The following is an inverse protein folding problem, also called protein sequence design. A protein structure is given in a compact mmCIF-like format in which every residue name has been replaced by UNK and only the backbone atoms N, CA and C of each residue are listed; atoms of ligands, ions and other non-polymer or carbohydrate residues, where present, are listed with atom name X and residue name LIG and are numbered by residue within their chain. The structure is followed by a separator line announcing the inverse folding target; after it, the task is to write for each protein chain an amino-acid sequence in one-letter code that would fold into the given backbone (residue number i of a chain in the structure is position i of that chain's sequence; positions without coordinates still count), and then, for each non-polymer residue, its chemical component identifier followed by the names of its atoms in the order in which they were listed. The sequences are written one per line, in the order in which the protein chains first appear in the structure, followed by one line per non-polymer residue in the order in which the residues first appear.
data_IF_708552574114
#
_entry.id   IF_708552574114
#
_cell.length_a   1.000
_cell.length_b   1.000
_cell.length_c   1.000
_cell.angle_alpha   90.00
_cell.angle_beta   90.00
_cell.angle_gamma   90.00
#
_symmetry.space_group_name_H-M   'P 1'
#
loop_
_entity.id
_entity.type
_entity.pdbx_description
1 polymer ?
#
# COMPACT_ATOMS: atom_id res chain seq x y z
N UNK A 1 6.64 -19.45 9.43
CA UNK A 1 7.52 -18.88 8.50
C UNK A 1 7.56 -17.66 8.96
N UNK A 2 7.99 -16.74 9.62
CA UNK A 2 7.64 -14.98 10.48
C UNK A 2 6.91 -14.46 9.25
N UNK A 3 6.01 -14.04 9.54
CA UNK A 3 5.61 -12.71 8.52
C UNK A 3 6.29 -11.27 9.25
N UNK A 4 6.23 -10.66 7.89
CA UNK A 4 6.84 -9.39 8.39
C UNK A 4 5.64 -8.25 7.48
N UNK A 5 5.43 -7.37 8.18
CA UNK A 5 4.22 -5.87 7.64
C UNK A 5 5.34 -5.10 7.43
N UNK A 6 5.39 -4.18 5.97
CA UNK A 6 5.97 -2.87 5.72
C UNK A 6 4.39 -1.86 5.93
N UNK A 7 5.10 -0.76 6.03
CA UNK A 7 4.00 0.31 5.97
C UNK A 7 4.41 1.00 5.33
N UNK A 8 4.23 1.55 3.99
CA UNK A 8 4.61 2.47 2.97
C UNK A 8 4.11 4.05 2.71
N UNK A 9 4.54 5.12 3.46
CA UNK A 9 3.65 6.43 3.08
C UNK A 9 3.41 6.69 1.89
N UNK A 10 2.12 7.36 1.55
CA UNK A 10 1.69 7.74 0.44
C UNK A 10 2.48 8.61 -0.24
N UNK A 11 3.62 9.84 -0.12
CA UNK A 11 4.77 10.21 -0.42
C UNK A 11 5.88 9.05 -1.04
N UNK A 12 5.70 7.68 -0.69
CA UNK A 12 6.72 6.84 -1.29
C UNK A 12 7.19 7.07 -2.37
N UNK A 13 8.11 7.16 -3.46
CA UNK A 13 8.60 6.65 -4.28
C UNK A 13 8.39 5.12 -4.58
N UNK A 14 8.15 4.33 -3.97
CA UNK A 14 7.21 2.90 -4.53
C UNK A 14 5.89 2.79 -5.03
N UNK A 15 4.87 4.02 -4.56
CA UNK A 15 4.02 3.92 -5.13
C UNK A 15 4.07 4.98 -6.38
N UNK A 16 3.30 4.27 -7.59
CA UNK A 16 3.96 5.20 -8.94
C UNK A 16 2.46 5.55 -9.11
N UNK A 17 2.14 7.18 -9.53
CA UNK A 17 0.84 8.07 -9.22
C UNK A 17 1.20 8.21 -10.85
N UNK A 18 -0.11 8.69 -11.69
CA UNK A 18 -0.17 8.76 -12.78
C UNK A 18 -0.12 10.44 -12.59
N UNK A 19 0.03 11.19 -13.68
CA UNK A 19 0.24 12.78 -13.86
C UNK A 19 -1.18 13.38 -13.05
N UNK A 20 -2.19 12.62 -12.71
CA UNK A 20 -3.77 13.45 -12.24
C UNK A 20 -3.55 13.39 -11.19
N UNK A 21 -2.90 12.60 -10.57
CA UNK A 21 -2.67 12.11 -8.93
C UNK A 21 -2.01 13.71 -8.33
N UNK A 22 -1.96 13.87 -7.41
CA UNK A 22 -1.70 15.47 -6.77
C UNK A 22 -1.75 15.29 -5.52
N UNK A 23 -0.44 15.77 -5.12
CA UNK A 23 -0.47 15.87 -3.42
C UNK A 23 -1.49 16.82 -2.51
N UNK A 24 -2.05 16.56 -1.71
CA UNK A 24 -2.67 17.36 -0.72
C UNK A 24 -1.84 17.82 -0.09
N UNK A 25 -2.63 19.26 0.27
CA UNK A 25 -1.58 20.16 1.27
C UNK A 25 -2.80 20.88 2.46
N UNK A 26 -2.47 21.53 3.40
CA UNK A 26 -3.11 22.46 4.78
C UNK A 26 -3.77 23.33 4.06
N UNK A 27 -3.81 23.97 3.03
CA UNK A 27 -4.36 24.72 2.24
C UNK A 27 -4.95 24.05 1.67
N UNK A 28 -5.61 23.04 1.16
CA UNK A 28 -7.06 22.48 0.49
C UNK A 28 -7.52 21.60 1.48
N UNK A 29 -6.50 21.01 2.88
CA UNK A 29 -7.58 19.99 3.85
C UNK A 29 -7.04 20.31 5.19
N UNK A 30 -8.14 21.29 6.16
CA UNK A 30 -7.75 21.67 7.28
C UNK A 30 -7.43 19.94 7.94
N UNK A 31 -7.77 19.39 8.13
CA UNK A 31 -7.72 18.22 8.62
C UNK A 31 -6.71 17.32 8.07
N UNK A 32 -5.77 17.56 7.19
CA UNK A 32 -4.07 17.19 6.89
C UNK A 32 -3.89 16.22 7.64
N UNK A 33 -3.81 16.83 9.33
CA UNK A 33 -3.17 16.24 10.73
C UNK A 33 -3.48 14.85 10.86
N UNK A 34 -4.68 14.05 10.62
CA UNK A 34 -5.60 12.99 10.44
C UNK A 34 -4.97 12.06 9.45
N UNK A 35 -4.60 12.38 8.42
CA UNK A 35 -3.45 11.41 7.54
C UNK A 35 -2.37 10.98 8.71
N UNK A 36 -1.82 10.42 8.10
CA UNK A 36 -0.54 9.57 8.47
C UNK A 36 0.53 10.39 8.05
N UNK A 37 1.21 10.69 9.17
CA UNK A 37 2.46 11.60 8.88
C UNK A 37 1.79 13.09 8.86
N UNK A 38 1.01 13.25 8.52
CA UNK A 38 0.15 14.68 8.06
C UNK A 38 0.34 14.45 6.27
N UNK A 39 0.13 13.54 5.70
CA UNK A 39 0.39 13.83 3.98
C UNK A 39 -0.50 12.74 3.88
N UNK A 40 -0.91 12.94 2.35
CA UNK A 40 -2.20 12.58 1.78
C UNK A 40 -1.76 12.81 0.14
N UNK A 41 -2.08 11.75 -0.93
CA UNK A 41 -2.05 12.03 -2.01
C UNK A 41 -3.45 11.90 -3.06
N UNK A 42 -4.26 12.49 -3.74
CA UNK A 42 -5.35 12.22 -4.28
C UNK A 42 -6.36 12.68 -5.79
N UNK A 43 -7.08 12.42 -6.18
CA UNK A 43 -7.02 12.25 -7.48
C UNK A 43 -8.90 12.52 -7.77
N UNK A 44 -8.89 13.11 -8.93
CA UNK A 44 -10.49 13.46 -8.97
C UNK A 44 -10.85 13.87 -10.53
N UNK A 45 -9.65 12.95 -11.30
CA UNK A 45 -9.92 12.96 -12.65
C UNK A 45 -10.17 11.18 -13.14
N UNK A 46 -11.96 10.77 -13.60
CA UNK A 46 -12.11 9.73 -13.56
C UNK A 46 -10.90 8.91 -14.98
N UNK A 47 -10.81 7.80 -14.66
CA UNK A 47 -10.02 6.66 -15.12
C UNK A 47 -8.10 7.07 -15.20
N UNK A 48 -8.02 8.08 -14.18
CA UNK A 48 -6.62 8.23 -13.35
C UNK A 48 -6.36 6.84 -12.83
N UNK A 49 -5.11 6.41 -12.58
CA UNK A 49 -4.60 5.01 -11.85
C UNK A 49 -3.54 5.64 -10.92
N UNK A 50 -2.94 4.37 -9.85
CA UNK A 50 -2.41 4.50 -8.99
C UNK A 50 -1.64 3.14 -9.12
N UNK A 51 -0.27 3.15 -9.53
CA UNK A 51 -0.02 2.08 -9.59
C UNK A 51 1.52 1.03 -8.20
N UNK A 52 1.20 -0.09 -7.47
CA UNK A 52 2.23 -0.47 -6.59
C UNK A 52 2.25 -1.83 -6.65
N UNK A 53 3.82 -1.98 -6.91
CA UNK A 53 4.34 -3.34 -6.66
C UNK A 53 4.83 -3.20 -5.52
N UNK A 54 4.61 -4.99 -5.18
CA UNK A 54 5.03 -5.74 -3.86
C UNK A 54 5.23 -6.94 -4.03
N UNK A 55 5.74 -7.49 -2.88
CA UNK A 55 6.31 -8.82 -2.93
C UNK A 55 6.12 -9.42 -1.74
N UNK A 56 4.97 -10.49 -1.83
CA UNK A 56 4.72 -10.86 -0.60
C UNK A 56 3.24 -11.61 -0.78
N UNK A 57 2.26 -11.63 0.68
CA UNK A 57 0.61 -12.34 0.53
C UNK A 57 -0.22 -11.84 0.49
N UNK A 58 -0.04 -9.72 1.18
CA UNK A 58 -1.15 -9.84 1.59
C UNK A 58 -1.10 -8.09 1.28
N UNK A 59 -2.40 -7.56 0.88
CA UNK A 59 -1.91 -5.66 0.84
C UNK A 59 -3.36 -5.13 1.39
N UNK A 60 -3.03 -4.14 2.03
CA UNK A 60 -3.77 -2.57 2.80
C UNK A 60 -3.84 -1.55 1.75
N UNK A 61 -4.82 -1.27 1.41
CA UNK A 61 -5.06 0.59 0.66
C UNK A 61 -5.72 1.26 1.93
N UNK A 62 -4.88 2.05 2.45
CA UNK A 62 -5.69 3.09 3.48
C UNK A 62 -5.69 4.40 2.82
N UNK A 63 -6.64 5.19 2.92
CA UNK A 63 -7.39 6.49 2.71
C UNK A 63 -8.36 7.14 3.36
N UNK A 64 -8.75 8.60 3.16
CA UNK A 64 -10.21 8.94 3.72
C UNK A 64 -10.91 8.32 3.17
N UNK A 65 -12.08 8.35 3.95
CA UNK A 65 -13.57 8.06 3.12
C UNK A 65 -14.23 9.16 3.58
N UNK A 66 -14.72 9.88 2.74
CA UNK A 66 -15.51 11.12 2.89
C UNK A 66 -16.59 11.51 2.07
N UNK A 67 -17.49 12.40 2.14
CA UNK A 67 -18.62 12.88 1.38
C UNK A 67 -18.33 12.83 -0.38
N UNK A 68 -16.84 13.71 -0.44
CA UNK A 68 -16.95 13.62 -1.87
C UNK A 68 -15.55 12.92 -2.34
N UNK A 69 -15.46 11.73 -1.53
CA UNK A 69 -15.04 10.68 -2.03
C UNK A 69 -16.13 9.47 -3.10
N UNK A 70 -15.56 8.63 -3.92
CA UNK A 70 -16.01 8.26 -4.87
C UNK A 70 -15.89 6.66 -5.14
N UNK A 71 -16.24 6.01 -6.13
CA UNK A 71 -16.26 4.70 -6.43
C UNK A 71 -14.73 4.85 -7.07
N UNK A 72 -14.04 3.50 -7.17
CA UNK A 72 -13.11 3.18 -7.50
C UNK A 72 -13.00 1.44 -7.88
N UNK A 73 -11.93 0.92 -8.78
CA UNK A 73 -12.01 -0.30 -8.96
C UNK A 73 -10.01 -0.79 -8.56
N UNK A 74 -9.87 -1.85 -8.05
CA UNK A 74 -8.46 -2.40 -7.75
C UNK A 74 -8.35 -3.46 -8.35
N UNK A 75 -6.98 -3.88 -9.49
CA UNK A 75 -6.73 -4.97 -9.79
C UNK A 75 -5.24 -5.12 -9.83
N UNK A 76 -5.38 -6.51 -9.05
CA UNK A 76 -4.20 -7.53 -8.70
C UNK A 76 -3.69 -8.16 -10.15
N UNK A 77 -2.40 -8.30 -10.10
CA UNK A 77 -2.13 -8.80 -11.77
C UNK A 77 -3.09 -8.72 -12.65
N UNK A 78 -3.75 -10.33 -12.78
CA UNK A 78 -5.05 -10.22 -13.75
C UNK A 78 -6.34 -10.05 -12.97
N UNK A 79 -6.75 -10.12 -11.69
CA UNK A 79 -7.50 -9.88 -11.13
C UNK A 79 -8.22 -8.72 -10.70
N UNK A 80 -9.36 -8.32 -11.34
CA UNK A 80 -10.40 -7.06 -11.00
C UNK A 80 -11.28 -7.37 -9.49
N UNK A 81 -11.15 -6.37 -9.11
CA UNK A 81 -12.05 -6.29 -7.52
C UNK A 81 -12.80 -5.12 -7.49
N UNK A 82 -13.81 -5.32 -6.42
CA UNK A 82 -14.64 -3.52 -7.44
C UNK A 82 -15.91 -4.22 -7.78
N UNK A 83 -16.35 -3.05 -8.21
CA UNK A 83 -16.28 -1.50 -7.78
C UNK A 83 -16.47 -1.21 -6.13
N UNK A 84 -16.04 -0.54 -5.67
CA UNK A 84 -15.44 -0.08 -4.08
C UNK A 84 -15.98 1.37 -4.08
N UNK A 85 -15.95 2.18 -3.39
CA UNK A 85 -16.64 3.18 -3.04
C UNK A 85 -16.08 3.73 -1.42
N UNK A 86 -15.56 5.03 -1.97
CA UNK A 86 -14.29 5.58 -0.75
C UNK A 86 -15.81 6.30 -0.09
N UNK A 87 -17.12 6.98 -0.12
CA UNK A 87 -18.39 7.76 0.69
C UNK A 87 -17.92 7.71 2.18
N UNK A 88 -18.52 8.40 2.51
CA UNK A 88 -18.85 8.51 4.21
C UNK A 88 -19.29 9.89 4.30
N UNK A 89 -20.55 9.95 5.56
CA UNK A 89 -21.11 11.35 5.15
C UNK A 89 -20.25 11.31 6.69
N UNK A 90 -19.54 10.81 7.31
CA UNK A 90 -18.75 11.09 8.60
C UNK A 90 -17.31 11.30 8.06
N UNK A 91 -16.36 12.20 7.97
CA UNK A 91 -14.99 12.11 7.50
C UNK A 91 -14.25 10.85 8.63
N UNK A 92 -13.45 9.80 7.67
CA UNK A 92 -12.69 8.59 8.40
C UNK A 92 -11.26 8.39 7.55
N UNK A 93 -9.96 8.78 8.58
CA UNK A 93 -9.13 8.78 8.14
C UNK A 93 -8.11 7.61 8.60
N UNK A 94 -7.14 7.14 7.63
CA UNK A 94 -6.48 6.08 7.99
C UNK A 94 -7.27 4.44 8.15
N UNK A 95 -8.32 4.53 6.83
CA UNK A 95 -9.14 3.29 7.03
C UNK A 95 -8.69 3.01 5.96
N UNK A 96 -8.80 1.07 5.79
CA UNK A 96 -8.93 0.40 4.91
C UNK A 96 -10.11 0.05 3.98
N UNK A 97 -9.82 0.77 2.59
CA UNK A 97 -10.61 1.11 1.41
C UNK A 97 -10.42 0.38 0.62
N UNK A 98 -9.60 -0.97 0.66
CA UNK A 98 -9.44 -1.96 -0.03
C UNK A 98 -8.45 -2.92 0.71
N UNK A 99 -8.60 -4.13 0.91
CA UNK A 99 -6.97 -5.56 0.92
C UNK A 99 -7.69 -6.69 0.60
N UNK A 100 -6.49 -7.33 0.53
CA UNK A 100 -6.94 -8.94 -0.19
C UNK A 100 -5.45 -9.26 0.84
N UNK A 101 -5.71 -10.75 0.93
CA UNK A 101 -4.98 -11.77 1.89
C UNK A 101 -5.16 -13.13 1.07
N UNK A 102 -3.86 -13.42 1.18
CA UNK A 102 -4.15 -15.25 0.62
C UNK A 102 -3.18 -15.61 -0.86
N UNK A 103 -2.52 -14.41 -1.33
CA UNK A 103 -1.82 -14.62 -2.03
C UNK A 103 -0.71 -15.51 -1.90
N UNK A 104 -0.25 -15.56 -3.27
CA UNK A 104 1.02 -16.52 -3.40
C UNK A 104 2.60 -15.84 -2.62
N UNK A 105 3.45 -16.80 -2.05
CA UNK A 105 4.21 -15.72 -1.89
C UNK A 105 4.98 -14.93 -3.19
N UNK A 106 5.36 -14.04 -3.59
CA UNK A 106 5.62 -13.50 -4.98
C UNK A 106 5.78 -12.02 -5.37
N UNK A 107 5.58 -11.38 -6.45
CA UNK A 107 5.94 -10.40 -6.89
C UNK A 107 3.93 -10.14 -7.50
N UNK A 108 3.65 -9.42 -6.65
CA UNK A 108 2.22 -9.13 -7.22
C UNK A 108 2.26 -6.77 -7.75
N UNK A 109 1.70 -6.75 -8.62
CA UNK A 109 1.46 -5.68 -9.18
C UNK A 109 -0.36 -5.18 -8.13
N UNK A 110 -0.70 -4.14 -8.13
CA UNK A 110 -1.70 -2.96 -7.33
C UNK A 110 -1.63 -2.42 -8.98
N UNK A 111 -2.99 -2.04 -9.31
CA UNK A 111 -3.40 -0.89 -9.95
C UNK A 111 -5.22 -0.80 -9.16
N UNK A 112 -4.62 0.57 -9.04
CA UNK A 112 -6.17 1.08 -8.64
C UNK A 112 -6.68 2.22 -9.44
N UNK A 113 -7.75 2.12 -10.33
CA UNK A 113 -8.36 3.54 -11.12
C UNK A 113 -9.24 3.69 -10.74
N UNK A 114 -9.40 5.24 -10.55
CA UNK A 114 -10.49 6.18 -10.24
C UNK A 114 -11.91 5.87 -11.04
N UNK A 115 -13.27 5.46 -10.56
CA UNK A 115 -14.41 5.44 -11.14
C UNK A 115 -14.99 6.60 -11.05
N UNK A 116 -14.64 7.58 -10.37
CA UNK A 116 -16.15 8.30 -9.48
C UNK A 116 -16.19 9.29 -10.37
N UNK A 117 -17.14 10.41 -10.27
CA UNK A 117 -17.90 10.96 -11.00
C UNK A 117 -18.80 12.04 -10.31
N UNK A 118 -19.12 13.04 -11.14
CA UNK A 118 -19.94 14.10 -10.44
C UNK A 118 -18.99 14.70 -8.88
N UNK A 119 -20.35 15.10 -7.94
CA UNK A 119 -19.78 15.28 -6.68
C UNK A 119 -18.87 14.02 -5.96
N UNK A 120 -18.67 13.10 -5.92
CA UNK A 120 -18.11 11.50 -5.22
C UNK A 120 -16.95 11.72 -6.30
N UNK A 121 -16.40 12.12 -6.70
CA UNK A 121 -15.09 11.85 -7.49
C UNK A 121 -13.60 11.64 -7.46
N UNK A 122 -13.25 11.90 -5.84
CA UNK A 122 -12.13 11.95 -4.74
C UNK A 122 -11.46 10.03 -4.28
N UNK A 123 -10.34 10.17 -4.55
CA UNK A 123 -10.38 9.15 -4.59
C UNK A 123 -8.29 9.62 -3.85
N UNK A 124 -7.70 8.54 -2.86
CA UNK A 124 -7.19 8.79 -1.61
C UNK A 124 -5.90 7.85 -1.93
N UNK A 125 -4.60 8.18 -1.27
CA UNK A 125 -3.90 7.31 -0.75
C UNK A 125 -3.18 7.88 0.36
N UNK A 126 -3.39 7.41 1.70
CA UNK A 126 -2.77 7.37 2.85
C UNK A 126 -1.46 6.74 3.00
N UNK A 127 -1.62 5.44 3.20
CA UNK A 127 -0.62 4.81 3.80
C UNK A 127 -1.14 3.43 3.02
N UNK A 128 0.13 2.94 2.67
CA UNK A 128 0.17 0.95 1.76
C UNK A 128 0.62 0.41 2.73
N UNK A 129 -0.22 -1.16 3.09
CA UNK A 129 0.18 -2.03 3.97
C UNK A 129 0.70 -3.57 3.21
N UNK A 130 1.85 -3.94 3.06
CA UNK A 130 2.18 -4.92 2.31
C UNK A 130 2.45 -6.28 3.42
N UNK A 131 2.22 -7.62 3.42
CA UNK A 131 2.88 -8.29 4.08
C UNK A 131 3.53 -9.32 3.27
N UNK A 132 4.62 -9.92 4.02
CA UNK A 132 5.24 -11.19 3.20
C UNK A 132 5.72 -11.96 4.61
N UNK A 133 6.35 -13.37 3.87
CA UNK A 133 6.89 -14.14 4.53
C UNK A 133 8.56 -13.82 4.59
N UNK A 134 9.38 -13.84 6.12
CA UNK A 134 10.98 -13.82 5.73
C UNK A 134 11.60 -14.96 5.66
N UNK A 135 12.27 -15.95 4.69
CA UNK A 135 12.78 -16.44 4.54
C UNK A 135 14.07 -16.35 5.36
N UNK A 136 14.57 -17.29 6.52
CA UNK A 136 15.54 -17.03 7.52
C UNK A 136 16.78 -18.14 6.80
N UNK A 137 17.77 -17.27 6.54
CA UNK A 137 18.77 -17.96 5.61
C UNK A 137 19.48 -18.60 6.83
N UNK A 138 19.62 -19.37 6.71
CA UNK A 138 20.33 -20.43 7.91
C UNK A 138 21.51 -19.93 7.76
N UNK A 139 22.04 -18.71 7.07
CA UNK A 139 23.70 -18.57 7.10
C UNK A 139 23.63 -17.37 8.07
N UNK A 140 22.43 -16.84 8.44
CA UNK A 140 22.42 -15.20 9.31
C UNK A 140 22.92 -15.40 10.96
N UNK A 141 22.79 -16.66 11.48
CA UNK A 141 23.52 -16.93 12.67
C UNK A 141 24.95 -15.98 13.28
N UNK A 142 25.01 -15.12 13.92
CA UNK A 142 26.51 -14.27 13.98
C UNK A 142 27.65 -15.70 14.81
N UNK A 143 27.03 -16.51 14.76
CA UNK A 143 27.92 -17.26 15.58
C UNK A 143 28.97 -18.21 14.54
N UNK A 144 29.21 -17.61 12.98
CA UNK A 144 29.81 -18.34 11.84
C UNK A 144 30.60 -16.97 11.38
N UNK A 145 30.45 -16.43 11.55
CA UNK A 145 31.17 -14.92 10.71
C UNK A 145 32.39 -14.83 11.39
N UNK A 146 32.76 -15.16 12.55
CA UNK A 146 34.32 -14.79 13.40
C UNK A 146 35.37 -16.35 13.29
N UNK A 147 35.37 -16.62 12.41
CA UNK A 147 36.98 -17.09 12.21
C UNK A 147 37.53 -18.04 10.83
N UNK A 148 38.10 -17.35 10.02
CA UNK A 148 38.81 -17.51 8.87
C UNK A 148 40.39 -17.53 9.15
N UNK A 149 40.05 -18.45 10.01
CA UNK A 149 41.57 -19.08 10.25
C UNK A 149 41.56 -20.62 10.42
N UNK A 150 42.48 -21.93 9.84
CA UNK A 150 41.90 -23.17 10.18
C UNK A 150 42.06 -23.64 11.63
N UNK A 151 41.14 -25.03 11.45
CA UNK A 151 40.84 -25.82 12.17
C UNK A 151 39.77 -26.66 12.39
N UNK A 152 39.42 -27.95 11.98
CA UNK A 152 38.31 -28.66 12.31
C UNK A 152 37.44 -28.69 13.13
N UNK A 153 36.25 -29.01 12.67
CA UNK A 153 35.58 -29.50 13.72
C UNK A 153 34.41 -30.22 12.58
N UNK A 154 34.22 -31.58 13.06
CA UNK A 154 33.64 -32.56 12.03
C UNK A 154 31.72 -32.88 12.12
N UNK A 155 31.50 -33.31 11.50
CA UNK A 155 30.21 -34.25 11.54
C UNK A 155 29.08 -33.66 12.42
N UNK A 156 27.64 -33.66 12.53
CA UNK A 156 26.56 -34.46 12.58
C UNK A 156 25.90 -33.45 12.19
#
# INVERSE_FOLDING_TARGET
MPLVTNLIDDKSPLIHYDSTWLPGTSADDQLEDQYYHGTFTTNNVTNAEVTFTFNGTAIWWYSARRNNHGSFVVQIDNVSYGPYDGYSAVEQFRVPIFNVSGLNQGTHQLTLTNTGSGTTIYVGADVVSESRFLFYSSYDSPLCAADRVAIECWKC
#
